data_IF_087432634948
#
_entry.id   IF_087432634948
#
_cell.length_a   1.000
_cell.length_b   1.000
_cell.length_c   1.000
_cell.angle_alpha   90.00
_cell.angle_beta   90.00
_cell.angle_gamma   90.00
#
_symmetry.space_group_name_H-M   'P 1'
#
loop_
_entity.id
_entity.type
_entity.pdbx_description
1 polymer ?
#
# COMPACT_ATOMS: atom_id res chain seq x y z
N UNK A 1 2.38 21.05 -5.22
CA UNK A 1 1.92 19.97 -5.27
C UNK A 1 2.28 18.64 -5.39
N UNK A 2 1.97 17.62 -4.45
CA UNK A 2 2.74 16.32 -4.66
C UNK A 2 1.55 15.01 -5.40
N UNK A 3 2.09 14.47 -6.21
CA UNK A 3 1.58 13.89 -7.57
C UNK A 3 1.45 12.81 -7.20
N UNK A 4 0.96 11.71 -8.10
CA UNK A 4 0.74 10.27 -7.60
C UNK A 4 2.13 9.92 -7.92
N UNK A 5 3.22 9.87 -8.44
CA UNK A 5 4.31 9.57 -8.84
C UNK A 5 5.31 9.72 -7.45
N UNK A 6 5.27 11.03 -6.98
CA UNK A 6 5.97 11.11 -5.78
C UNK A 6 5.43 10.45 -4.77
N UNK A 7 4.19 10.02 -4.60
CA UNK A 7 3.68 9.03 -3.49
C UNK A 7 3.80 7.48 -3.63
N UNK A 8 3.91 7.21 -5.07
CA UNK A 8 4.45 5.94 -5.43
C UNK A 8 6.02 5.52 -5.25
N UNK A 9 6.78 6.63 -5.13
CA UNK A 9 8.31 6.19 -4.86
C UNK A 9 8.50 6.32 -3.35
N UNK A 10 7.55 6.82 -2.93
CA UNK A 10 7.83 6.37 -1.39
C UNK A 10 8.17 5.33 -0.82
N UNK A 11 8.86 4.67 0.56
CA UNK A 11 9.13 3.18 0.66
C UNK A 11 8.40 3.23 1.97
N UNK A 12 6.97 2.96 1.40
CA UNK A 12 5.91 2.13 2.05
C UNK A 12 6.67 0.89 3.01
N UNK A 13 5.60 0.88 3.88
CA UNK A 13 5.93 -0.25 4.89
C UNK A 13 5.32 -1.36 4.72
N UNK A 14 5.53 -2.67 3.88
CA UNK A 14 4.88 -3.70 3.69
C UNK A 14 4.41 -4.83 5.01
N UNK A 15 3.52 -5.13 5.18
CA UNK A 15 3.66 -6.21 6.11
C UNK A 15 3.12 -7.44 5.67
N UNK A 16 2.97 -8.47 5.67
CA UNK A 16 2.40 -10.17 5.40
C UNK A 16 2.35 -10.89 6.67
N UNK A 17 1.12 -11.10 6.26
CA UNK A 17 0.42 -12.07 7.17
C UNK A 17 -0.28 -13.25 6.38
N UNK A 18 -0.60 -14.83 6.46
CA UNK A 18 -1.25 -16.09 6.26
C UNK A 18 -2.57 -15.51 6.89
N UNK A 19 -3.35 -16.06 6.22
CA UNK A 19 -4.85 -16.18 6.92
C UNK A 19 -5.30 -18.09 6.02
N UNK A 20 -6.24 -18.14 6.40
CA UNK A 20 -6.22 -19.32 6.59
C UNK A 20 -8.12 -19.18 6.41
N UNK A 21 -8.92 -19.52 4.99
CA UNK A 21 -10.39 -19.48 5.38
C UNK A 21 -10.93 -20.79 4.92
N UNK A 22 -12.08 -20.98 4.43
CA UNK A 22 -12.60 -22.55 3.51
C UNK A 22 -11.85 -22.67 2.64
N UNK A 23 -11.62 -22.24 1.64
CA UNK A 23 -10.78 -22.20 0.00
C UNK A 23 -9.16 -22.61 0.27
N UNK A 24 -8.53 -22.50 1.79
CA UNK A 24 -7.77 -22.61 1.72
C UNK A 24 -6.66 -21.32 2.76
N UNK A 25 -5.19 -21.65 2.63
CA UNK A 25 -4.69 -20.45 3.42
C UNK A 25 -4.18 -19.28 1.82
N UNK A 26 -4.30 -18.20 2.45
CA UNK A 26 -3.70 -17.01 1.17
C UNK A 26 -2.65 -16.38 2.21
N UNK A 27 -2.00 -15.43 1.21
CA UNK A 27 -1.07 -14.65 1.59
C UNK A 27 -2.05 -13.12 1.63
N UNK A 28 -1.52 -12.15 2.79
CA UNK A 28 -1.84 -10.81 2.78
C UNK A 28 -1.11 -10.17 2.98
N UNK A 29 -0.56 -8.94 1.91
CA UNK A 29 0.21 -7.98 2.35
C UNK A 29 -0.79 -6.71 2.63
N UNK A 30 -0.20 -6.17 3.58
CA UNK A 30 -1.13 -4.46 4.13
C UNK A 30 0.18 -3.55 3.62
N UNK A 31 -0.45 -2.54 4.06
CA UNK A 31 0.68 -1.50 3.97
C UNK A 31 0.64 -0.34 5.07
N UNK A 32 1.26 -0.99 6.13
CA UNK A 32 1.30 -0.50 7.58
C UNK A 32 0.75 1.40 7.31
N UNK A 33 0.90 2.06 6.95
CA UNK A 33 0.64 3.46 6.49
C UNK A 33 -0.91 3.55 6.01
N UNK A 34 -0.89 2.76 5.08
CA UNK A 34 -2.43 2.60 3.92
C UNK A 34 -3.81 2.06 4.84
N UNK A 35 -4.18 1.91 6.31
CA UNK A 35 -5.24 0.99 6.55
C UNK A 35 -6.18 0.69 5.66
N UNK A 36 -6.69 -0.30 5.23
CA UNK A 36 -7.51 -0.50 3.99
C UNK A 36 -7.30 -0.66 2.83
N UNK A 37 -5.87 -0.57 2.46
CA UNK A 37 -4.96 -1.34 1.53
C UNK A 37 -4.87 -2.87 1.47
N UNK A 38 -5.53 -4.22 1.30
CA UNK A 38 -5.32 -4.95 1.41
C UNK A 38 -4.92 -5.92 -0.44
N UNK A 39 -3.75 -6.36 -0.38
CA UNK A 39 -3.84 -7.43 -1.16
C UNK A 39 -3.78 -9.45 -1.15
N UNK A 40 -4.95 -9.56 -1.59
CA UNK A 40 -4.30 -10.98 -1.21
C UNK A 40 -4.34 -11.73 -3.06
N UNK A 41 -3.61 -13.50 -2.29
CA UNK A 41 -3.09 -13.86 -3.26
C UNK A 41 -2.70 -15.54 -2.70
N UNK A 42 -2.46 -16.66 -2.93
CA UNK A 42 -2.09 -17.39 -2.90
C UNK A 42 -0.66 -17.85 -2.80
N UNK A 43 0.08 -17.21 -3.91
CA UNK A 43 1.97 -17.08 -3.68
C UNK A 43 2.41 -15.32 -3.41
N UNK A 44 3.00 -15.18 -3.22
CA UNK A 44 3.93 -13.93 -2.76
C UNK A 44 4.18 -13.13 -4.15
N UNK A 45 4.33 -14.25 -5.20
CA UNK A 45 4.70 -13.85 -6.14
C UNK A 45 3.51 -12.82 -7.67
N UNK A 46 2.45 -13.38 -7.10
CA UNK A 46 1.00 -13.08 -7.20
C UNK A 46 0.23 -11.96 -6.27
N UNK A 47 1.13 -11.51 -5.20
CA UNK A 47 0.39 -10.51 -4.50
C UNK A 47 1.35 -9.46 -4.91
N UNK A 48 2.38 -9.67 -4.98
CA UNK A 48 3.99 -8.54 -5.33
C UNK A 48 3.23 -8.38 -7.42
N UNK A 49 2.50 -8.94 -7.73
CA UNK A 49 2.28 -8.66 -8.98
C UNK A 49 1.13 -7.25 -9.25
N UNK A 50 0.08 -7.81 -7.92
CA UNK A 50 -0.48 -7.04 -8.08
C UNK A 50 -0.57 -5.36 -6.59
N UNK A 51 0.86 -5.39 -6.59
CA UNK A 51 1.03 -4.99 -5.12
C UNK A 51 0.70 -3.18 -5.86
N UNK A 52 1.81 -2.88 -7.20
CA UNK A 52 1.86 -1.47 -7.57
C UNK A 52 0.85 -1.23 -8.47
N UNK A 53 -0.19 -2.00 -8.74
CA UNK A 53 -1.50 -1.07 -9.67
C UNK A 53 -2.39 -1.05 -8.28
N UNK A 54 -2.47 -1.99 -7.40
CA UNK A 54 -3.83 -1.41 -6.28
C UNK A 54 -2.83 -0.57 -5.55
N UNK A 55 -1.95 -0.03 -5.23
CA UNK A 55 -1.27 1.18 -4.57
C UNK A 55 -1.74 1.95 -5.16
N UNK A 56 -1.07 2.26 -6.61
CA UNK A 56 -1.71 3.70 -7.72
C UNK A 56 -2.88 3.97 -7.59
N UNK A 57 -3.83 3.10 -7.75
CA UNK A 57 -5.28 3.22 -7.92
C UNK A 57 -5.51 3.65 -6.36
N UNK A 58 -5.35 2.86 -5.12
CA UNK A 58 -5.61 3.62 -4.26
C UNK A 58 -4.90 4.97 -3.96
N UNK A 59 -3.43 5.13 -4.13
CA UNK A 59 -3.53 6.64 -3.89
C UNK A 59 -4.23 7.67 -5.09
N UNK A 60 -4.70 7.43 -6.11
CA UNK A 60 -5.52 7.97 -6.94
C UNK A 60 -6.41 8.44 -6.13
N UNK A 61 -7.17 7.56 -5.80
CA UNK A 61 -8.51 7.64 -5.24
C UNK A 61 -8.17 9.15 -3.88
N UNK A 62 -7.07 8.86 -2.89
CA UNK A 62 -7.06 10.31 -2.09
C UNK A 62 -7.09 11.29 -3.00
N UNK A 63 -5.90 11.57 -3.95
CA UNK A 63 -6.02 12.94 -4.78
C UNK A 63 -7.14 13.25 -5.31
N UNK A 64 -7.84 12.49 -6.17
CA UNK A 64 -9.47 12.38 -6.79
C UNK A 64 -10.16 13.27 -5.66
N UNK A 65 -10.14 13.00 -4.53
CA UNK A 65 -11.14 13.57 -3.30
C UNK A 65 -10.71 14.65 -3.32
N UNK A 66 -9.21 15.47 -3.28
CA UNK A 66 -8.71 16.57 -2.99
C UNK A 66 -7.80 16.29 -1.30
N UNK A 67 -7.58 14.52 -1.04
CA UNK A 67 -7.10 14.25 0.07
C UNK A 67 -5.76 13.96 0.20
N UNK A 68 -4.66 14.26 1.11
CA UNK A 68 -3.55 13.72 1.11
C UNK A 68 -3.26 12.36 1.79
N UNK A 69 -2.91 11.61 1.14
CA UNK A 69 -2.61 10.33 1.68
C UNK A 69 -1.86 10.08 2.99
N UNK A 70 -1.86 8.98 3.49
CA UNK A 70 -0.74 9.20 4.77
C UNK A 70 0.67 9.07 4.29
N UNK A 71 1.48 9.06 4.87
CA UNK A 71 2.82 9.15 4.52
C UNK A 71 3.56 8.04 5.20
N UNK A 72 4.87 7.25 4.60
CA UNK A 72 5.11 6.42 5.72
C UNK A 72 6.18 7.06 6.66
N UNK A 73 6.31 6.43 7.95
CA UNK A 73 6.85 7.31 8.74
C UNK A 73 8.35 7.43 8.30
N UNK A 74 9.14 6.87 7.87
CA UNK A 74 10.60 7.42 7.00
C UNK A 74 10.38 8.71 6.46
N UNK A 75 9.02 9.26 5.43
CA UNK A 75 8.64 10.47 4.76
C UNK A 75 8.49 11.45 5.59
N UNK A 76 8.24 11.13 7.00
CA UNK A 76 7.44 11.81 8.01
C UNK A 76 8.81 13.12 8.12
N UNK A 77 9.73 12.58 8.52
CA UNK A 77 11.00 12.89 9.09
C UNK A 77 11.75 13.84 8.19
N UNK A 78 11.25 13.67 7.16
CA UNK A 78 12.14 14.80 6.02
C UNK A 78 11.62 16.13 5.97
N UNK A 79 10.29 16.94 6.64
CA UNK A 79 9.28 18.09 6.70
C UNK A 79 9.53 19.17 7.90
N UNK A 80 10.68 18.82 8.61
CA UNK A 80 11.02 19.27 10.07
C UNK A 80 11.99 19.66 10.02
N UNK A 81 12.89 19.96 9.38
CA UNK A 81 14.14 20.97 9.58
C UNK A 81 14.13 22.43 8.37
#
# INVERSE_FOLDING_TARGET
>A
MKDLEYYLSLPWTIQWSEEEEEDGRFLVLEIAELPGLAIVGRTQAEVLLRYRPALELFLESYLMDGEEPPLPATAQQVSGA
#
